data_IF_936252506811
#
_entry.id   IF_936252506811
#
_cell.length_a   1.000
_cell.length_b   1.000
_cell.length_c   1.000
_cell.angle_alpha   90.00
_cell.angle_beta   90.00
_cell.angle_gamma   90.00
#
_symmetry.space_group_name_H-M   'P 1'
#
loop_
_entity.id
_entity.type
_entity.pdbx_description
1 polymer ?
#
# COMPACT_ATOMS: atom_id res chain seq x y z
N UNK A 1 -0.62 11.00 -23.36
CA UNK A 1 0.89 10.92 -22.74
C UNK A 1 1.38 12.26 -22.87
N UNK A 2 2.28 12.02 -21.88
CA UNK A 2 3.44 14.02 -21.45
C UNK A 2 4.04 14.03 -22.47
N UNK A 3 3.93 15.08 -23.71
CA UNK A 3 4.99 15.09 -24.62
C UNK A 3 6.28 15.31 -24.14
N UNK A 4 6.58 15.73 -22.88
CA UNK A 4 7.49 16.78 -21.78
C UNK A 4 8.10 15.08 -21.20
N UNK A 5 7.57 13.85 -21.38
CA UNK A 5 8.69 12.70 -20.81
C UNK A 5 8.51 11.72 -21.37
N UNK A 6 7.86 11.87 -23.14
CA UNK A 6 7.98 10.90 -24.28
C UNK A 6 9.17 10.51 -24.76
N UNK A 7 9.77 9.16 -24.41
CA UNK A 7 11.23 8.64 -24.81
C UNK A 7 12.03 9.04 -24.29
N UNK A 8 11.43 9.30 -23.34
CA UNK A 8 12.63 9.21 -21.58
C UNK A 8 12.72 8.22 -20.68
N UNK A 9 11.73 7.43 -20.96
CA UNK A 9 11.26 5.84 -20.17
C UNK A 9 12.00 4.97 -21.07
N UNK A 10 12.14 3.96 -20.34
CA UNK A 10 12.58 2.99 -21.25
C UNK A 10 11.50 1.71 -19.82
N UNK A 11 10.55 0.94 -19.96
CA UNK A 11 10.27 -0.25 -19.64
C UNK A 11 10.39 -1.49 -19.85
N UNK A 12 10.51 -1.90 -18.77
CA UNK A 12 11.16 -3.61 -18.96
C UNK A 12 10.31 -4.84 -18.23
N UNK A 13 9.71 -5.53 -18.99
CA UNK A 13 9.44 -6.73 -17.68
C UNK A 13 10.32 -8.23 -17.33
N UNK A 14 10.44 -8.07 -16.33
CA UNK A 14 10.70 -8.93 -15.81
C UNK A 14 10.71 -10.56 -15.62
N UNK A 15 10.63 -11.81 -15.49
CA UNK A 15 9.97 -13.00 -15.31
C UNK A 15 10.05 -13.10 -13.94
N UNK A 16 11.39 -12.76 -13.07
CA UNK A 16 11.66 -13.39 -11.78
C UNK A 16 11.98 -12.17 -11.04
N UNK A 17 11.76 -11.96 -9.63
CA UNK A 17 11.81 -10.58 -8.75
C UNK A 17 13.53 -10.66 -8.53
N UNK A 18 14.13 -11.30 -8.38
CA UNK A 18 15.76 -11.07 -8.51
C UNK A 18 15.95 -10.19 -9.53
N UNK A 19 15.74 -10.13 -11.21
CA UNK A 19 16.10 -9.72 -12.39
C UNK A 19 15.48 -8.23 -12.26
N UNK A 20 13.92 -7.84 -11.61
CA UNK A 20 13.54 -6.88 -11.26
C UNK A 20 14.05 -5.97 -10.46
N UNK A 21 14.94 -6.45 -9.29
CA UNK A 21 15.23 -5.73 -8.23
C UNK A 21 16.77 -5.28 -7.73
N UNK A 22 17.71 -6.38 -9.33
CA UNK A 22 18.51 -5.77 -8.82
C UNK A 22 19.21 -4.76 -9.36
N UNK A 23 19.88 -3.92 -8.72
CA UNK A 23 20.52 -2.25 -8.84
C UNK A 23 19.21 -1.18 -9.14
N UNK A 24 18.13 -1.94 -8.23
CA UNK A 24 17.09 -0.72 -8.16
C UNK A 24 17.31 0.25 -7.01
N UNK A 25 17.20 1.72 -7.25
CA UNK A 25 17.14 2.52 -6.18
C UNK A 25 15.59 2.80 -5.76
N UNK A 26 14.47 2.19 -6.49
CA UNK A 26 13.05 2.38 -5.93
C UNK A 26 12.46 1.36 -5.95
N UNK A 27 11.72 0.98 -4.97
CA UNK A 27 10.70 -0.35 -5.21
C UNK A 27 9.15 0.48 -4.62
N UNK A 28 8.66 0.08 -5.80
CA UNK A 28 6.86 0.69 -5.59
C UNK A 28 5.96 -0.88 -5.46
N UNK A 29 5.60 -0.94 -4.58
CA UNK A 29 4.39 -1.88 -3.95
C UNK A 29 3.20 -1.95 -4.67
N UNK A 30 2.58 -2.48 -5.34
CA UNK A 30 1.40 -1.92 -5.62
C UNK A 30 0.41 -3.48 -6.08
N UNK A 31 0.36 -4.12 -5.04
CA UNK A 31 -0.46 -5.79 -5.74
C UNK A 31 -2.11 -5.85 -5.16
N UNK A 32 -2.86 -6.70 -5.70
CA UNK A 32 -3.88 -7.03 -5.15
C UNK A 32 -3.67 -9.24 -4.90
N UNK A 33 -3.83 -8.38 -3.22
CA UNK A 33 -3.31 -10.68 -3.12
C UNK A 33 -4.65 -10.90 -2.80
N UNK A 34 -4.44 -11.99 -4.22
CA UNK A 34 -6.10 -13.03 -4.77
C UNK A 34 -6.19 -12.00 -5.52
N UNK A 35 -7.58 -12.91 -5.89
CA UNK A 35 -8.19 -12.41 -6.99
C UNK A 35 -9.46 -11.11 -6.15
N UNK A 36 -10.45 -10.41 -7.28
CA UNK A 36 -11.64 -9.61 -7.30
C UNK A 36 -12.51 -10.49 -6.27
N UNK A 37 -12.99 -11.86 -6.42
CA UNK A 37 -13.51 -13.01 -6.33
C UNK A 37 -13.33 -12.86 -4.43
N UNK A 38 -11.90 -13.35 -4.22
CA UNK A 38 -11.48 -13.15 -2.81
C UNK A 38 -11.92 -11.82 -2.02
N UNK A 39 -11.29 -10.50 -2.85
CA UNK A 39 -11.79 -9.17 -2.28
C UNK A 39 -13.36 -9.25 -1.90
N UNK A 40 -14.18 -9.58 -2.96
CA UNK A 40 -15.76 -9.42 -2.78
C UNK A 40 -15.99 -10.52 -1.37
N UNK A 41 -15.68 -12.06 -0.87
CA UNK A 41 -16.02 -12.57 -0.02
C UNK A 41 -15.40 -11.94 0.98
N UNK A 42 -14.03 -10.99 1.25
CA UNK A 42 -13.53 -10.46 2.30
C UNK A 42 -14.87 -9.04 3.04
N UNK A 43 -15.46 -9.11 1.94
CA UNK A 43 -16.36 -7.63 2.13
C UNK A 43 -17.82 -8.27 2.69
N UNK A 44 -18.24 -9.04 2.27
CA UNK A 44 -19.50 -9.68 1.97
C UNK A 44 -19.63 -11.16 3.40
N UNK A 45 -18.65 -11.77 3.29
CA UNK A 45 -19.02 -12.98 4.21
C UNK A 45 -19.15 -12.21 5.70
N UNK A 46 -18.28 -11.18 6.54
CA UNK A 46 -19.13 -10.97 7.72
C UNK A 46 -20.30 -10.24 8.03
N UNK A 47 -21.17 -10.44 6.26
CA UNK A 47 -22.81 -9.85 6.64
C UNK A 47 -23.56 -10.60 7.12
N UNK A 48 -23.18 -11.82 7.12
CA UNK A 48 -23.56 -13.03 7.61
C UNK A 48 -23.87 -12.70 9.74
N UNK A 49 -22.85 -11.80 9.85
CA UNK A 49 -22.79 -11.54 10.87
C UNK A 49 -23.16 -10.38 11.52
N UNK A 50 -24.02 -9.71 10.77
CA UNK A 50 -24.42 -8.36 10.92
C UNK A 50 -23.62 -7.21 10.96
N UNK A 51 -22.05 -7.47 10.55
CA UNK A 51 -20.75 -6.86 10.23
C UNK A 51 -21.15 -6.55 8.59
N UNK A 52 -21.27 -4.93 8.56
CA UNK A 52 -21.48 -4.50 7.16
C UNK A 52 -20.33 -3.39 6.97
N UNK A 53 -19.51 -3.61 5.77
CA UNK A 53 -18.12 -3.23 5.21
C UNK A 53 -18.27 -2.58 3.59
N UNK A 54 -17.54 -0.72 3.67
CA UNK A 54 -17.67 -0.54 2.38
C UNK A 54 -16.02 -1.11 2.21
N UNK A 55 -15.45 -1.70 2.31
CA UNK A 55 -14.18 -2.01 2.12
C UNK A 55 -13.50 -2.57 2.67
N UNK A 56 -13.10 -4.13 2.49
CA UNK A 56 -12.59 -4.94 3.07
C UNK A 56 -11.57 -5.26 3.07
N UNK A 57 -10.64 -4.33 2.54
CA UNK A 57 -9.18 -4.59 2.82
C UNK A 57 -8.04 -3.72 3.86
N UNK A 58 -8.48 -3.07 4.80
CA UNK A 58 -7.76 -2.38 6.00
C UNK A 58 -7.84 -2.68 7.52
N UNK A 59 -9.59 -2.95 7.53
CA UNK A 59 -10.23 -3.13 8.69
C UNK A 59 -10.99 -4.29 9.38
N UNK A 60 -11.48 -4.73 10.07
CA UNK A 60 -12.55 -5.27 10.63
C UNK A 60 -11.81 -6.54 9.69
N UNK A 61 -12.53 -7.95 9.98
CA UNK A 61 -12.86 -9.52 9.54
C UNK A 61 -12.22 -9.40 8.21
N UNK A 62 -12.69 -8.50 7.01
CA UNK A 62 -11.86 -8.42 5.63
C UNK A 62 -10.76 -8.19 5.68
N UNK A 63 -10.44 -6.91 6.35
CA UNK A 63 -8.82 -7.05 6.56
C UNK A 63 -8.10 -7.82 7.31
N UNK A 64 -8.47 -8.17 8.21
CA UNK A 64 -7.52 -9.70 8.96
C UNK A 64 -7.51 -10.70 7.48
N UNK A 65 -8.69 -10.97 7.16
CA UNK A 65 -8.26 -12.41 6.29
C UNK A 65 -7.25 -11.72 5.10
N UNK A 66 -7.77 -10.64 4.60
CA UNK A 66 -6.48 -9.49 3.35
C UNK A 66 -5.43 -9.95 3.83
N UNK A 67 -5.03 -9.41 5.30
CA UNK A 67 -3.56 -9.41 5.92
C UNK A 67 -2.81 -11.25 5.74
N UNK A 68 -3.72 -11.85 6.18
CA UNK A 68 -3.57 -13.12 6.41
C UNK A 68 -2.51 -13.70 4.71
N UNK A 69 -3.26 -13.32 4.15
CA UNK A 69 -2.63 -13.60 2.26
C UNK A 69 -1.85 -12.21 2.04
N UNK A 70 -1.86 -11.49 2.38
CA UNK A 70 -0.82 -10.46 2.11
C UNK A 70 0.80 -10.58 2.62
N UNK A 71 0.95 -10.79 4.44
CA UNK A 71 1.61 -11.25 4.91
C UNK A 71 3.05 -12.21 4.75
N UNK A 72 2.44 -13.13 3.77
CA UNK A 72 3.60 -14.23 2.96
C UNK A 72 4.38 -13.34 2.14
N UNK A 73 3.58 -12.42 0.93
CA UNK A 73 4.07 -11.76 -0.09
C UNK A 73 4.88 -11.25 0.40
N UNK A 74 4.47 -10.36 1.15
CA UNK A 74 5.39 -9.06 1.34
C UNK A 74 6.72 -9.53 2.44
N UNK A 75 6.57 -10.73 3.39
CA UNK A 75 7.56 -11.39 3.62
C UNK A 75 8.80 -11.92 2.31
N UNK A 76 8.65 -12.01 1.12
CA UNK A 76 9.43 -12.67 0.28
C UNK A 76 9.50 -11.33 -0.24
N UNK A 77 8.80 -10.38 -0.41
CA UNK A 77 9.45 -9.05 -0.99
C UNK A 77 10.59 -8.34 -0.47
N UNK A 78 10.71 -8.40 1.00
CA UNK A 78 11.44 -8.38 2.36
C UNK A 78 12.93 -8.95 1.91
N UNK A 79 13.05 -10.27 2.04
CA UNK A 79 13.88 -10.66 1.21
C UNK A 79 14.75 -10.71 0.27
N UNK A 80 13.63 -10.84 -0.72
CA UNK A 80 14.49 -10.36 -2.15
C UNK A 80 15.22 -8.83 -2.06
N UNK A 81 14.49 -7.92 -1.58
CA UNK A 81 14.50 -6.31 -1.67
C UNK A 81 15.78 -6.63 -0.82
N UNK A 82 16.12 -7.54 0.34
CA UNK A 82 17.44 -7.37 1.46
C UNK A 82 18.08 -8.25 0.69
N UNK A 83 18.17 -9.00 -0.32
CA UNK A 83 19.38 -9.41 -1.05
C UNK A 83 19.94 -8.98 -2.31
N UNK A 84 18.96 -8.05 -3.18
CA UNK A 84 18.98 -7.64 -4.68
C UNK A 84 19.06 -6.09 -4.47
N UNK A 85 18.55 -5.33 -3.60
CA UNK A 85 18.35 -3.82 -3.74
C UNK A 85 18.80 -3.58 -2.20
N UNK A 86 19.46 -4.07 -1.18
CA UNK A 86 18.99 -3.20 0.21
C UNK A 86 19.32 -2.23 0.51
N UNK A 87 19.71 -0.96 -0.80
CA UNK A 87 19.74 0.47 -0.11
C UNK A 87 18.59 1.03 -1.00
N UNK A 88 17.67 0.60 -1.51
CA UNK A 88 16.50 0.75 -2.11
C UNK A 88 15.58 1.60 -1.12
N UNK A 89 14.80 2.89 -1.81
CA UNK A 89 13.70 2.98 -0.77
C UNK A 89 12.69 2.08 -1.29
N UNK A 90 10.99 1.83 -0.28
CA UNK A 90 10.50 1.19 -0.84
C UNK A 90 9.13 2.24 -0.52
N UNK A 91 8.38 2.10 -1.54
CA UNK A 91 7.10 2.60 -1.52
C UNK A 91 6.03 1.42 -1.67
N UNK A 92 4.97 1.79 -0.56
CA UNK A 92 4.04 1.02 -0.94
C UNK A 92 2.84 1.72 -0.91
N UNK A 93 1.77 1.06 -1.77
CA UNK A 93 0.71 1.02 -1.46
C UNK A 93 -0.20 -0.10 -1.57
N UNK A 94 0.31 -1.27 -1.00
CA UNK A 94 -0.90 -2.05 -1.32
C UNK A 94 -1.35 -2.28 0.44
N UNK A 95 -3.14 -2.59 0.60
CA UNK A 95 -3.08 -2.68 1.87
C UNK A 95 -3.59 -3.81 2.82
N UNK A 96 -3.48 -4.30 3.43
CA UNK A 96 -3.51 -3.29 5.10
C UNK A 96 -2.18 -3.15 4.90
N UNK A 97 -1.93 -1.39 4.35
CA UNK A 97 -0.88 -0.49 4.71
C UNK A 97 -0.18 -0.89 6.06
N UNK A 98 -0.59 -0.84 6.67
CA UNK A 98 0.27 -0.77 8.02
C UNK A 98 0.57 -2.53 8.57
N UNK A 99 0.04 -3.26 8.18
CA UNK A 99 0.43 -4.49 8.31
C UNK A 99 2.09 -4.75 7.36
N UNK A 100 2.19 -4.66 6.46
CA UNK A 100 2.59 -4.49 5.52
C UNK A 100 3.73 -3.89 5.63
N UNK A 101 3.90 -2.86 5.33
CA UNK A 101 4.98 -1.92 6.02
C UNK A 101 5.68 -2.65 7.40
N UNK A 102 4.98 -3.32 8.68
CA UNK A 102 5.11 -3.27 9.61
C UNK A 102 6.05 -5.36 9.28
N UNK A 103 5.67 -5.73 8.49
CA UNK A 103 5.74 -7.15 8.15
C UNK A 103 7.22 -6.71 7.29
N UNK A 104 7.51 -5.93 6.18
CA UNK A 104 8.74 -5.56 5.66
C UNK A 104 9.69 -5.10 6.86
N UNK A 105 10.01 -4.34 8.09
CA UNK A 105 10.61 -4.04 8.62
C UNK A 105 10.91 -5.03 9.72
N UNK A 106 9.84 -6.11 10.30
CA UNK A 106 9.83 -7.15 10.56
C UNK A 106 11.17 -8.08 10.55
N UNK A 107 10.73 -8.54 8.99
CA UNK A 107 12.04 -9.28 7.89
C UNK A 107 13.19 -8.64 7.87
N UNK A 108 13.44 -6.88 7.67
CA UNK A 108 14.62 -6.57 7.25
C UNK A 108 14.03 -5.14 7.73
N UNK A 109 14.83 -5.17 8.98
CA UNK A 109 14.64 -3.71 10.10
C UNK A 109 15.42 -2.72 9.22
N UNK A 110 16.26 -2.91 8.65
CA UNK A 110 17.26 -1.61 7.57
C UNK A 110 16.65 -1.17 6.49
N UNK A 111 15.37 -1.90 6.44
CA UNK A 111 14.77 -1.15 5.00
C UNK A 111 14.27 0.17 4.92
N UNK A 112 14.27 0.71 4.24
CA UNK A 112 14.16 2.28 3.37
C UNK A 112 12.52 2.12 3.27
N UNK A 113 11.47 2.00 4.24
CA UNK A 113 10.19 1.63 3.64
C UNK A 113 9.36 2.61 4.11
N UNK A 114 8.14 3.36 3.38
CA UNK A 114 7.03 3.89 3.73
C UNK A 114 5.91 3.58 2.78
N UNK A 115 4.54 3.63 3.53
CA UNK A 115 3.40 3.72 2.76
C UNK A 115 2.62 4.82 2.62
N UNK A 116 2.15 5.05 1.30
CA UNK A 116 1.27 6.25 0.32
C UNK A 116 0.01 6.23 1.00
N UNK A 117 -1.06 6.66 1.31
CA UNK A 117 -2.39 6.32 1.22
C UNK A 117 -3.20 8.02 0.96
N UNK A 118 -3.82 8.22 -0.16
CA UNK A 118 -4.54 9.27 -0.25
C UNK A 118 -5.88 9.74 0.50
N UNK A 119 -5.61 8.96 1.21
CA UNK A 119 -6.96 9.05 2.64
C UNK A 119 -6.73 10.01 3.90
N UNK A 120 -4.82 10.30 3.57
CA UNK A 120 -4.24 11.98 4.65
C UNK A 120 -4.69 12.98 3.62
N UNK A 121 -5.34 12.83 2.77
CA UNK A 121 -5.94 14.51 1.76
C UNK A 121 -7.41 14.12 2.13
N UNK A 122 -8.32 12.90 2.48
CA UNK A 122 -9.73 13.36 2.86
C UNK A 122 -9.65 13.98 4.55
N UNK A 123 -8.64 13.16 4.94
CA UNK A 123 -8.79 13.08 6.44
C UNK A 123 -8.15 15.08 6.89
N UNK A 124 -7.17 15.67 5.60
CA UNK A 124 -6.83 16.55 6.26
C UNK A 124 -8.35 17.98 5.97
N UNK A 125 -8.69 17.84 4.81
CA UNK A 125 -9.81 18.24 3.96
C UNK A 125 -10.90 18.29 5.38
N UNK A 126 -11.02 17.33 6.02
CA UNK A 126 -12.44 17.07 6.82
C UNK A 126 -11.84 17.83 8.02
N UNK A 127 -10.44 17.89 8.14
CA UNK A 127 -10.15 18.89 9.45
C UNK A 127 -10.23 20.22 9.24
N UNK A 128 -9.88 20.58 7.94
CA UNK A 128 -10.31 22.32 7.35
C UNK A 128 -11.84 22.26 7.12
N UNK A 129 -12.14 21.84 6.99
CA UNK A 129 -14.11 21.78 6.72
C UNK A 129 -14.35 22.19 8.47
N UNK A 130 -14.01 21.58 9.02
CA UNK A 130 -14.36 21.52 10.59
C UNK A 130 -13.84 22.98 11.26
N UNK A 131 -12.97 23.07 10.70
CA UNK A 131 -12.07 23.94 11.59
C UNK A 131 -13.12 25.72 11.13
N UNK A 132 -13.38 25.65 9.48
CA UNK A 132 -13.75 26.81 8.69
C UNK A 132 -15.30 26.98 9.45
N UNK A 133 -16.04 25.56 9.72
CA UNK A 133 -17.83 25.84 10.44
C UNK A 133 -17.83 25.93 11.95
N UNK A 134 -16.67 25.06 12.56
CA UNK A 134 -17.05 25.72 14.01
C UNK A 134 -16.43 27.07 14.50
N UNK A 135 -14.85 27.57 13.83
CA UNK A 135 -14.08 28.62 14.17
C UNK A 135 -13.69 29.71 12.96
N UNK A 136 -14.25 29.67 12.06
CA UNK A 136 -14.20 30.57 10.97
C UNK A 136 -12.84 30.58 10.86
N UNK A 137 -12.09 29.08 10.55
CA UNK A 137 -10.24 29.23 10.18
C UNK A 137 -10.30 28.80 9.20
N UNK A 138 -9.65 29.91 8.21
CA UNK A 138 -9.33 28.79 6.88
C UNK A 138 -7.63 28.20 7.10
N UNK A 139 -7.62 27.02 7.35
CA UNK A 139 -6.55 26.54 7.55
C UNK A 139 -6.16 26.38 6.12
N UNK A 140 -5.03 26.19 5.57
CA UNK A 140 -4.60 25.81 4.42
C UNK A 140 -3.57 24.79 4.62
N UNK A 141 -2.97 24.26 3.68
CA UNK A 141 -2.22 22.66 3.74
C UNK A 141 -0.61 22.80 3.98
N UNK A 142 -0.31 24.60 4.24
CA UNK A 142 1.23 24.38 4.21
C UNK A 142 1.11 25.16 6.01
#
# INVERSE_FOLDING_TARGET
SRDDIKGKWKYIAYETIGEALTGADFVVISILPGTFDEMESDVHAPEEYGIYQPVGDTTGPGGIVRALRCLPMFKEFALAIKEYCPTAWVINFTNPMSMCIRTLYKVFPEIKAFGCCHEVFGTQNLIKNILKETYDVDATRE
#
